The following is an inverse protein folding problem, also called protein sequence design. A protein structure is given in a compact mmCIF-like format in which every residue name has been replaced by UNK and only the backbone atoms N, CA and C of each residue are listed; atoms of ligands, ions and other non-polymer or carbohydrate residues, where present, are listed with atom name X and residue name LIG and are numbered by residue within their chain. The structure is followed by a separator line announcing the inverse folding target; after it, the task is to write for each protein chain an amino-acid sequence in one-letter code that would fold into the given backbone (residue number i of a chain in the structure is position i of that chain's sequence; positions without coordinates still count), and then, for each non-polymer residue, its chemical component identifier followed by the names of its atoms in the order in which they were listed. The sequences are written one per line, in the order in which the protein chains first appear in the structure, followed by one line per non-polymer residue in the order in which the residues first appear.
data_IF_212401950598
#
_entry.id   IF_212401950598
#
_cell.length_a   1.000
_cell.length_b   1.000
_cell.length_c   1.000
_cell.angle_alpha   90.00
_cell.angle_beta   90.00
_cell.angle_gamma   90.00
#
_symmetry.space_group_name_H-M   'P 1'
#
loop_
_entity.id
_entity.type
_entity.pdbx_description
1 polymer ?
#
# COMPACT_ATOMS: atom_id res chain seq x y z
N UNK A 1 27.55 -4.37 2.07
CA UNK A 1 26.96 -3.26 2.62
C UNK A 1 26.85 -3.28 4.38
N UNK A 2 27.06 -4.64 4.89
CA UNK A 2 27.31 -4.63 6.29
C UNK A 2 28.51 -4.00 6.77
N UNK A 3 29.86 -3.86 6.54
CA UNK A 3 30.57 -3.09 6.64
C UNK A 3 31.10 -1.45 6.78
N UNK A 4 29.54 -1.26 5.44
CA UNK A 4 29.96 0.72 5.61
C UNK A 4 28.35 0.90 5.44
N UNK A 5 27.94 1.11 6.70
CA UNK A 5 26.66 1.67 6.91
C UNK A 5 26.23 3.07 6.45
N UNK A 6 27.33 3.52 6.52
CA UNK A 6 27.03 5.35 5.88
C UNK A 6 26.50 4.89 4.23
N UNK A 7 27.39 4.39 3.50
CA UNK A 7 27.41 3.94 2.14
C UNK A 7 26.03 3.26 1.67
N UNK A 8 25.40 2.15 2.55
CA UNK A 8 24.70 1.90 2.81
C UNK A 8 23.19 2.99 2.64
N UNK A 9 22.84 3.60 3.74
CA UNK A 9 22.14 4.38 4.33
C UNK A 9 21.80 5.50 3.07
N UNK A 10 22.82 5.75 2.38
CA UNK A 10 23.02 6.50 1.21
C UNK A 10 22.37 5.87 0.01
N UNK A 11 22.99 4.54 -0.37
CA UNK A 11 22.20 3.78 -1.27
C UNK A 11 20.57 3.56 -1.12
N UNK A 12 20.08 3.22 0.10
CA UNK A 12 18.99 3.71 0.77
C UNK A 12 18.10 4.93 0.56
N UNK A 13 18.39 5.87 0.70
CA UNK A 13 18.10 7.27 0.53
C UNK A 13 17.67 7.12 -0.99
N UNK A 14 19.07 7.26 -1.11
CA UNK A 14 18.96 7.08 -2.99
C UNK A 14 17.93 6.59 -3.91
N UNK A 15 17.47 5.24 -3.70
CA UNK A 15 16.40 4.16 -3.89
C UNK A 15 15.46 4.80 -3.88
N UNK A 16 14.88 5.18 -2.27
CA UNK A 16 13.40 5.89 -1.75
C UNK A 16 13.21 6.51 -2.43
N UNK A 17 14.30 7.85 -2.49
CA UNK A 17 13.65 9.13 -3.19
C UNK A 17 13.69 8.48 -5.18
N UNK A 18 14.41 8.48 -5.50
CA UNK A 18 14.15 7.56 -7.02
C UNK A 18 12.62 7.39 -7.00
N UNK A 19 12.04 6.47 -5.75
CA UNK A 19 11.05 5.68 -6.38
C UNK A 19 9.99 6.70 -5.90
N UNK A 20 10.23 7.59 -4.77
CA UNK A 20 9.11 8.49 -4.39
C UNK A 20 8.84 9.56 -5.91
N UNK A 21 9.75 9.85 -7.00
CA UNK A 21 9.75 10.82 -7.86
C UNK A 21 9.30 10.28 -8.57
N UNK A 22 8.48 9.12 -8.73
CA UNK A 22 7.73 8.48 -9.74
C UNK A 22 6.35 9.18 -10.08
N UNK A 23 5.84 9.43 -8.72
CA UNK A 23 4.70 9.99 -7.72
C UNK A 23 3.56 11.11 -8.90
N UNK A 24 4.38 11.87 -9.51
CA UNK A 24 3.99 13.17 -9.98
C UNK A 24 3.46 12.39 -11.42
N UNK A 25 4.28 11.32 -11.96
CA UNK A 25 4.02 10.64 -13.72
C UNK A 25 2.62 9.89 -13.39
N UNK A 26 2.24 9.40 -12.10
CA UNK A 26 0.83 8.83 -11.77
C UNK A 26 -0.65 9.78 -11.76
N UNK A 27 -0.17 10.86 -11.61
CA UNK A 27 -1.10 12.46 -11.99
C UNK A 27 -1.50 12.66 -13.46
N UNK A 28 -2.65 12.46 -13.49
CA UNK A 28 -3.22 12.77 -15.04
C UNK A 28 -3.39 13.80 -15.63
N UNK A 29 -2.37 13.95 -16.53
CA UNK A 29 -1.90 15.83 -17.16
C UNK A 29 -0.63 16.66 -16.89
N UNK A 30 0.17 15.99 -15.32
CA UNK A 30 1.20 16.69 -15.41
C UNK A 30 2.12 16.40 -16.68
N UNK A 31 3.13 17.19 -16.59
CA UNK A 31 4.57 16.91 -17.46
C UNK A 31 4.96 15.88 -17.35
N UNK A 32 5.13 15.20 -16.11
CA UNK A 32 6.15 14.12 -16.01
C UNK A 32 5.19 13.10 -16.55
N UNK A 33 3.55 12.86 -16.06
CA UNK A 33 3.24 12.25 -17.05
C UNK A 33 3.09 11.74 -18.36
N UNK A 34 2.94 12.77 -19.18
CA UNK A 34 3.00 12.95 -20.44
C UNK A 34 4.54 12.81 -21.18
N UNK A 35 5.29 13.35 -20.58
CA UNK A 35 7.02 12.90 -21.25
C UNK A 35 7.36 11.08 -20.59
N UNK A 36 6.75 11.00 -19.81
CA UNK A 36 7.01 9.29 -19.22
C UNK A 36 6.24 8.88 -20.31
N UNK A 37 5.21 9.16 -20.45
CA UNK A 37 4.51 8.29 -22.01
C UNK A 37 5.21 8.30 -23.08
N UNK A 38 5.44 9.64 -23.31
CA UNK A 38 6.37 9.72 -24.77
C UNK A 38 7.78 8.61 -24.46
N UNK A 39 8.61 8.54 -23.67
CA UNK A 39 9.68 8.08 -23.03
C UNK A 39 9.68 6.73 -23.70
N UNK A 40 8.23 5.91 -23.05
CA UNK A 40 8.44 4.95 -22.54
C UNK A 40 7.67 4.28 -23.91
N UNK A 41 6.90 5.14 -24.74
CA UNK A 41 7.01 4.70 -25.70
C UNK A 41 7.62 4.48 -27.19
N UNK A 42 8.68 5.91 -27.12
CA UNK A 42 9.83 5.80 -27.88
C UNK A 42 10.90 4.64 -27.24
N UNK A 43 10.94 4.72 -26.41
CA UNK A 43 12.05 3.61 -25.46
C UNK A 43 11.46 2.22 -26.20
N UNK A 44 10.37 1.76 -25.90
CA UNK A 44 9.79 0.39 -26.65
C UNK A 44 9.41 0.31 -27.92
N UNK A 45 9.27 1.34 -28.67
CA UNK A 45 9.92 1.12 -30.09
C UNK A 45 11.01 0.95 -31.10
N UNK A 46 12.18 1.83 -30.06
CA UNK A 46 13.27 1.34 -30.30
C UNK A 46 13.87 -0.16 -30.12
N UNK A 47 13.57 -0.35 -29.09
CA UNK A 47 13.60 -1.83 -28.87
C UNK A 47 12.97 -2.78 -29.63
N UNK A 48 11.76 -2.81 -30.16
CA UNK A 48 11.20 -3.53 -31.06
C UNK A 48 11.27 -3.36 -32.31
N UNK A 49 12.42 -2.12 -32.54
CA UNK A 49 12.49 -2.34 -34.10
C UNK A 49 12.80 -3.55 -35.53
N UNK A 50 12.26 -3.32 -36.22
CA UNK A 50 11.94 -4.22 -37.12
C UNK A 50 11.22 -5.69 -37.01
N UNK A 51 10.41 -5.19 -36.05
CA UNK A 51 8.87 -6.23 -35.35
C UNK A 51 8.02 -5.32 -35.07
N UNK A 52 7.57 -4.47 -36.12
CA UNK A 52 5.76 -4.04 -36.32
C UNK A 52 4.74 -4.94 -35.35
N UNK A 53 4.67 -6.69 -35.46
CA UNK A 53 3.72 -6.92 -35.15
C UNK A 53 3.42 -7.32 -33.64
N UNK A 54 5.63 -6.82 -33.29
CA UNK A 54 5.80 -6.87 -32.19
C UNK A 54 5.32 -5.68 -31.04
N UNK A 55 5.65 -4.59 -31.74
CA UNK A 55 4.87 -3.61 -31.44
C UNK A 55 3.94 -3.26 -31.28
N UNK A 56 2.63 -3.31 -32.54
CA UNK A 56 1.25 -3.69 -32.03
C UNK A 56 0.36 -4.10 -31.20
N UNK A 57 1.44 -5.25 -30.68
CA UNK A 57 1.04 -6.06 -29.61
C UNK A 57 1.20 -5.73 -28.11
N UNK A 58 2.62 -5.26 -28.09
CA UNK A 58 3.30 -4.90 -26.60
C UNK A 58 3.27 -3.52 -26.10
N UNK A 59 3.05 -2.42 -27.17
CA UNK A 59 3.07 -1.18 -27.03
C UNK A 59 1.66 -0.90 -26.52
N UNK A 60 1.26 -0.19 -24.75
CA UNK A 60 0.35 0.06 -24.36
C UNK A 60 -0.81 1.43 -24.78
N UNK A 61 -2.15 1.46 -24.65
CA UNK A 61 -2.83 2.53 -24.80
C UNK A 61 -3.35 3.34 -23.83
N UNK A 62 -2.43 2.95 -22.73
CA UNK A 62 -2.63 3.77 -21.27
C UNK A 62 -1.58 4.10 -21.10
N UNK A 63 -1.31 5.65 -20.03
CA UNK A 63 -0.61 6.01 -19.52
C UNK A 63 0.16 4.81 -18.61
N UNK A 64 1.40 4.82 -18.51
CA UNK A 64 2.67 4.03 -17.46
C UNK A 64 1.86 4.10 -16.01
N UNK A 65 1.99 3.33 -15.33
CA UNK A 65 1.44 3.47 -14.02
C UNK A 65 0.16 2.85 -13.91
N UNK A 66 -1.05 2.58 -14.63
CA UNK A 66 -2.10 2.27 -14.69
C UNK A 66 -2.13 0.57 -14.52
N UNK A 67 -0.99 -0.08 -14.49
CA UNK A 67 -0.56 -1.25 -13.92
C UNK A 67 1.08 -0.96 -13.34
N UNK A 68 1.21 -1.62 -12.59
CA UNK A 68 2.76 -2.02 -11.86
C UNK A 68 3.55 -2.21 -13.36
N UNK A 69 4.96 -1.29 -13.43
CA UNK A 69 5.79 -1.31 -14.48
C UNK A 69 6.40 -2.40 -14.35
N UNK A 70 6.33 -3.36 -15.76
CA UNK A 70 6.39 -4.59 -16.48
C UNK A 70 7.07 -4.53 -17.45
N UNK A 71 7.55 -5.31 -18.39
CA UNK A 71 8.54 -6.23 -17.63
C UNK A 71 9.91 -5.42 -17.71
N UNK A 72 11.33 -6.30 -17.01
CA UNK A 72 12.35 -5.83 -16.56
C UNK A 72 13.41 -6.27 -17.87
N UNK A 73 14.59 -6.01 -17.54
CA UNK A 73 15.85 -5.51 -18.68
C UNK A 73 15.74 -6.75 -19.84
N UNK A 74 15.87 -6.76 -21.12
CA UNK A 74 16.16 -7.56 -21.80
C UNK A 74 15.01 -8.76 -22.37
N UNK A 75 13.83 -8.17 -21.60
CA UNK A 75 12.47 -8.94 -22.24
C UNK A 75 12.36 -8.37 -23.75
N UNK A 76 11.90 -7.06 -24.37
CA UNK A 76 11.76 -7.21 -25.24
C UNK A 76 12.54 -7.13 -26.40
N UNK A 77 14.13 -7.26 -26.23
CA UNK A 77 14.90 -8.03 -26.74
C UNK A 77 15.20 -9.03 -27.33
N UNK A 78 14.17 -10.14 -26.06
CA UNK A 78 13.81 -11.42 -26.20
C UNK A 78 12.98 -12.15 -27.43
N UNK A 79 12.64 -11.29 -26.96
CA UNK A 79 11.55 -11.24 -28.43
C UNK A 79 11.53 -11.52 -29.79
N UNK A 80 12.71 -10.79 -29.96
CA UNK A 80 13.57 -10.31 -31.25
C UNK A 80 14.05 -11.80 -31.78
N UNK A 81 14.54 -12.88 -30.85
CA UNK A 81 15.35 -13.98 -31.25
C UNK A 81 14.69 -14.74 -32.21
N UNK A 82 15.39 -15.10 -32.86
CA UNK A 82 15.40 -16.29 -34.06
C UNK A 82 14.58 -17.56 -33.37
N UNK A 83 14.86 -18.00 -32.03
CA UNK A 83 14.33 -18.90 -31.58
C UNK A 83 12.83 -18.81 -30.05
N UNK A 84 12.76 -17.53 -30.84
CA UNK A 84 11.07 -16.80 -29.86
C UNK A 84 9.98 -16.79 -31.03
N UNK A 85 8.93 -17.48 -30.93
CA UNK A 85 7.98 -17.08 -31.32
C UNK A 85 6.80 -15.82 -30.34
N UNK A 86 6.06 -15.39 -31.16
CA UNK A 86 4.98 -14.57 -29.94
C UNK A 86 4.01 -14.63 -30.99
N UNK A 87 3.16 -15.79 -29.68
CA UNK A 87 1.75 -16.03 -30.01
C UNK A 87 0.95 -15.29 -28.90
N UNK A 88 -0.03 -14.37 -29.84
CA UNK A 88 -1.47 -13.95 -29.05
C UNK A 88 -2.14 -14.58 -28.79
N UNK A 89 -2.60 -15.71 -30.24
CA UNK A 89 -3.59 -16.61 -30.27
C UNK A 89 -4.46 -16.98 -29.28
N UNK A 90 -5.59 -17.66 -28.40
CA UNK A 90 -5.80 -18.20 -27.49
C UNK A 90 -5.63 -19.69 -27.38
N UNK A 91 -5.22 -20.26 -26.24
CA UNK A 91 -5.25 -21.68 -26.41
C UNK A 91 -6.67 -22.65 -25.88
N UNK A 92 -6.68 -23.25 -27.00
CA UNK A 92 -8.24 -24.10 -26.45
C UNK A 92 -7.74 -24.93 -25.75
N UNK A 93 -6.96 -26.24 -26.21
CA UNK A 93 -6.89 -27.29 -25.29
C UNK A 93 -5.46 -27.41 -25.38
N UNK A 94 -4.87 -28.48 -23.98
CA UNK A 94 -3.75 -29.01 -24.30
C UNK A 94 -3.65 -30.61 -24.65
N UNK A 95 -2.74 -30.72 -25.29
CA UNK A 95 -2.72 -31.94 -26.27
C UNK A 95 -1.87 -33.08 -25.46
N UNK A 96 -1.14 -34.22 -26.09
CA UNK A 96 -0.14 -35.05 -25.83
C UNK A 96 1.07 -34.76 -26.36
N UNK A 97 1.00 -34.03 -27.52
CA UNK A 97 2.07 -33.33 -27.93
C UNK A 97 2.29 -31.81 -27.95
N UNK A 98 0.99 -31.11 -27.20
CA UNK A 98 1.43 -29.64 -26.81
C UNK A 98 0.18 -28.98 -26.43
N UNK A 99 0.24 -28.40 -27.57
CA UNK A 99 -0.89 -27.31 -27.53
C UNK A 99 -1.82 -26.89 -28.55
N UNK A 100 -3.12 -26.82 -28.27
CA UNK A 100 -4.23 -26.33 -29.31
C UNK A 100 -4.49 -24.74 -29.62
N UNK A 101 -4.22 -24.31 -30.42
CA UNK A 101 -4.53 -23.02 -30.72
C UNK A 101 -6.24 -22.91 -30.90
N UNK A 102 -7.16 -21.59 -30.64
CA UNK A 102 -8.22 -21.63 -31.27
C UNK A 102 -8.78 -21.33 -33.02
N UNK A 103 -6.76 -20.76 -33.37
CA UNK A 103 -7.29 -21.34 -35.05
C UNK A 103 -7.11 -22.52 -35.67
N UNK A 104 -7.12 -23.19 -34.50
CA UNK A 104 -6.64 -24.86 -35.36
C UNK A 104 -5.57 -25.38 -35.30
N UNK A 105 -4.18 -24.38 -35.60
CA UNK A 105 -3.20 -24.22 -35.30
C UNK A 105 -2.46 -25.34 -34.31
N UNK A 106 -1.48 -26.32 -34.20
CA UNK A 106 -1.23 -27.16 -32.90
C UNK A 106 0.42 -26.61 -33.06
N UNK A 107 0.50 -26.73 -31.84
CA UNK A 107 1.94 -26.17 -31.17
C UNK A 107 2.98 -26.97 -30.22
N UNK A 108 3.54 -27.90 -30.93
CA UNK A 108 4.04 -29.09 -30.01
C UNK A 108 5.20 -28.24 -29.07
N UNK A 109 5.02 -28.96 -28.09
CA UNK A 109 5.77 -28.66 -26.60
C UNK A 109 6.40 -29.62 -26.13
N UNK A 110 7.89 -29.66 -25.80
CA UNK A 110 8.34 -30.45 -24.80
C UNK A 110 7.72 -30.07 -23.50
N UNK A 111 8.05 -28.74 -22.75
CA UNK A 111 7.35 -28.17 -21.61
C UNK A 111 6.51 -27.07 -21.91
N UNK A 112 5.68 -27.08 -20.68
CA UNK A 112 4.37 -26.10 -20.76
C UNK A 112 4.36 -24.90 -19.22
N UNK A 113 5.15 -23.82 -19.60
CA UNK A 113 5.12 -22.89 -17.94
C UNK A 113 4.17 -22.28 -18.20
N UNK A 114 3.17 -22.47 -16.84
CA UNK A 114 2.04 -21.59 -16.74
C UNK A 114 2.68 -20.56 -15.30
N UNK A 115 2.94 -19.21 -16.12
CA UNK A 115 2.93 -18.05 -15.35
C UNK A 115 1.39 -17.25 -15.04
N UNK A 116 1.00 -18.21 -14.04
CA UNK A 116 -0.31 -17.68 -13.78
C UNK A 116 -0.75 -16.65 -12.98
N UNK A 117 0.78 -15.81 -12.28
CA UNK A 117 0.45 -14.51 -11.54
C UNK A 117 -0.05 -14.70 -10.07
N UNK A 118 -1.08 -13.87 -9.30
CA UNK A 118 -1.57 -14.19 -7.90
C UNK A 118 -2.84 -14.12 -7.62
N UNK A 119 -3.29 -14.30 -7.11
CA UNK A 119 -4.86 -14.21 -6.43
C UNK A 119 -5.16 -13.22 -5.59
N UNK A 120 -5.75 -11.89 -5.58
CA UNK A 120 -5.99 -10.66 -4.90
C UNK A 120 -6.99 -10.71 -4.01
N UNK A 121 -8.09 -11.22 -4.47
CA UNK A 121 -9.49 -11.46 -4.49
C UNK A 121 -9.66 -12.36 -2.78
N UNK A 122 -9.00 -12.95 -2.29
CA UNK A 122 -9.11 -13.67 -1.31
C UNK A 122 -8.50 -13.79 0.14
N UNK A 123 -8.42 -12.32 0.79
CA UNK A 123 -7.77 -11.89 1.98
C UNK A 123 -8.99 -11.74 2.54
N UNK A 124 -9.21 -11.69 3.82
CA UNK A 124 -8.41 -12.69 5.02
C UNK A 124 -8.67 -14.25 4.43
N UNK A 125 -7.53 -15.29 3.95
CA UNK A 125 -7.87 -16.73 3.93
C UNK A 125 -8.66 -17.54 5.10
N UNK A 126 -9.41 -17.00 6.32
CA UNK A 126 -10.41 -17.17 7.53
C UNK A 126 -11.11 -16.67 7.34
N UNK A 127 -12.50 -17.12 7.93
CA UNK A 127 -14.02 -16.64 8.44
C UNK A 127 -13.38 -15.40 9.51
N UNK A 128 -13.68 -14.54 9.06
CA UNK A 128 -14.34 -13.40 10.62
C UNK A 128 -15.51 -12.66 10.52
N UNK A 129 -15.79 -13.23 11.80
CA UNK A 129 -17.48 -12.81 12.18
C UNK A 129 -16.80 -11.43 13.31
N UNK A 130 -17.53 -10.47 12.93
CA UNK A 130 -17.67 -8.81 13.53
C UNK A 130 -18.48 -9.01 14.88
N UNK A 131 -18.89 -7.80 15.22
CA UNK A 131 -20.29 -7.43 15.81
C UNK A 131 -21.43 -7.85 14.89
N UNK A 132 -22.64 -8.30 16.28
CA UNK A 132 -23.85 -8.96 15.83
C UNK A 132 -23.78 -9.83 14.56
N UNK A 133 -22.88 -10.47 14.52
CA UNK A 133 -22.85 -11.98 13.34
C UNK A 133 -22.28 -11.16 12.09
N UNK A 134 -21.69 -9.78 11.89
CA UNK A 134 -21.20 -9.66 10.80
C UNK A 134 -19.89 -10.20 10.35
N UNK A 135 -20.15 -11.00 9.40
CA UNK A 135 -19.22 -11.55 7.89
C UNK A 135 -18.20 -10.52 7.51
N UNK A 136 -16.76 -10.73 7.81
CA UNK A 136 -16.03 -9.75 7.16
C UNK A 136 -16.02 -9.52 5.62
N UNK A 137 -16.18 -10.85 4.66
CA UNK A 137 -16.75 -11.20 3.35
C UNK A 137 -18.08 -10.66 3.17
N UNK A 138 -19.28 -10.29 3.60
CA UNK A 138 -20.25 -9.46 3.39
C UNK A 138 -20.66 -7.92 3.54
N UNK A 139 -19.39 -7.76 4.47
CA UNK A 139 -19.24 -6.12 5.09
C UNK A 139 -18.26 -6.02 3.50
N UNK A 140 -17.44 -6.09 3.12
CA UNK A 140 -16.59 -6.23 1.98
C UNK A 140 -17.16 -6.04 0.61
N UNK A 141 -18.87 -6.21 0.28
CA UNK A 141 -19.40 -6.23 -0.66
C UNK A 141 -20.07 -5.01 -0.89
N UNK A 142 -19.71 -4.28 -2.12
CA UNK A 142 -19.55 -4.56 -3.30
C UNK A 142 -18.07 -4.56 -3.40
N UNK A 143 -17.36 -4.34 -2.70
CA UNK A 143 -15.64 -3.85 -2.91
C UNK A 143 -15.78 -3.47 -1.29
N UNK A 144 -13.91 -3.95 -1.20
CA UNK A 144 -13.15 -3.26 0.36
C UNK A 144 -12.97 -2.12 0.56
N UNK A 145 -13.55 -1.94 1.87
CA UNK A 145 -13.59 -0.66 2.85
C UNK A 145 -13.03 -1.09 3.77
N UNK A 146 -12.11 0.38 4.45
CA UNK A 146 -11.38 0.35 5.79
C UNK A 146 -10.82 1.32 6.09
N UNK A 147 -10.52 1.95 7.41
CA UNK A 147 -9.81 3.27 7.91
C UNK A 147 -8.59 3.10 7.82
N UNK A 148 -8.20 3.85 7.19
CA UNK A 148 -6.79 4.02 6.51
C UNK A 148 -5.65 2.96 6.62
N UNK A 149 -6.60 1.99 6.01
CA UNK A 149 -5.77 0.75 5.39
C UNK A 149 -5.14 -0.18 7.07
N UNK A 150 -6.03 0.14 7.90
CA UNK A 150 -5.69 -0.49 9.22
C UNK A 150 -6.69 -1.28 10.11
N UNK A 151 -7.49 -0.83 9.92
CA UNK A 151 -8.77 -1.38 10.24
C UNK A 151 -10.37 -1.16 9.89
N UNK A 152 -11.50 -1.93 10.29
CA UNK A 152 -13.14 -2.15 9.79
C UNK A 152 -13.68 -1.32 10.63
N UNK A 153 -14.89 -0.60 10.64
CA UNK A 153 -15.86 -0.91 11.79
C UNK A 153 -16.32 -1.90 12.11
N UNK A 154 -17.05 -2.15 13.19
CA UNK A 154 -17.43 -3.73 13.59
C UNK A 154 -17.09 -5.10 13.60
N UNK A 155 -15.28 -4.61 13.27
CA UNK A 155 -14.73 -5.74 13.98
C UNK A 155 -13.65 -4.94 15.02
N UNK A 156 -14.18 -4.84 16.30
CA UNK A 156 -13.51 -4.51 17.32
C UNK A 156 -11.76 -5.47 17.60
N UNK A 157 -10.94 -4.39 17.48
CA UNK A 157 -9.67 -5.15 18.02
C UNK A 157 -8.72 -6.02 17.08
N UNK A 158 -9.81 -5.73 16.07
CA UNK A 158 -9.27 -6.46 14.72
C UNK A 158 -8.21 -5.23 13.52
N UNK A 159 -7.21 -5.61 13.37
CA UNK A 159 -6.61 -4.58 12.67
C UNK A 159 -5.79 -5.28 11.78
N UNK A 160 -5.42 -4.73 10.63
CA UNK A 160 -4.67 -5.20 9.65
C UNK A 160 -2.66 -4.60 9.30
N UNK A 161 -2.03 -5.51 9.09
CA UNK A 161 -1.09 -4.81 7.92
C UNK A 161 -1.19 -5.52 6.81
N UNK A 162 -1.17 -4.25 5.56
CA UNK A 162 -1.49 -4.63 3.96
C UNK A 162 -3.15 -4.92 3.78
N UNK A 163 -3.99 -4.21 4.75
CA UNK A 163 -5.15 -4.32 4.34
C UNK A 163 -6.13 -3.32 2.93
N UNK A 164 -7.12 -3.31 2.69
CA UNK A 164 -7.15 -2.44 1.77
C UNK A 164 -6.60 -0.97 1.46
N UNK A 165 -6.43 -0.59 0.51
CA UNK A 165 -6.16 0.72 -0.04
C UNK A 165 -4.30 0.20 1.02
N UNK A 166 -3.58 0.07 1.42
CA UNK A 166 -2.37 0.10 1.90
C UNK A 166 -1.13 -0.05 0.51
N UNK A 167 -1.59 -0.41 -0.64
CA UNK A 167 -0.82 -0.78 -1.48
C UNK A 167 0.30 0.36 -1.95
N UNK A 168 0.94 0.68 -2.64
CA UNK A 168 2.05 1.83 -3.08
C UNK A 168 2.04 1.39 -4.40
N UNK A 169 1.67 2.90 -5.48
CA UNK A 169 1.62 2.84 -7.16
C UNK A 169 3.37 3.47 -7.02
N UNK A 170 4.01 3.98 -5.95
CA UNK A 170 5.50 4.52 -6.07
C UNK A 170 5.84 4.31 -4.87
N UNK A 171 7.41 4.14 -4.71
CA UNK A 171 8.13 3.50 -3.31
C UNK A 171 7.42 2.59 -2.91
N UNK A 172 8.37 2.30 -0.93
CA UNK A 172 8.55 1.14 -0.54
C UNK A 172 7.24 0.65 0.07
N UNK A 173 7.24 -0.23 -0.02
CA UNK A 173 5.44 -0.97 0.82
C UNK A 173 6.03 -1.39 2.27
N UNK A 174 7.18 -1.76 2.33
CA UNK A 174 7.44 -2.16 3.49
C UNK A 174 7.56 -1.02 4.29
N UNK A 175 7.85 -0.05 4.06
CA UNK A 175 7.97 1.16 5.01
C UNK A 175 6.35 1.68 5.53
N UNK A 176 5.64 1.34 4.41
CA UNK A 176 4.29 1.01 4.56
C UNK A 176 3.63 -0.07 6.17
N UNK A 177 3.97 -1.00 5.77
CA UNK A 177 3.84 -1.87 6.73
C UNK A 177 4.88 -1.48 7.95
N UNK A 178 5.66 -1.60 8.10
CA UNK A 178 6.79 -0.49 9.51
C UNK A 178 5.75 0.39 10.09
N UNK A 179 5.39 1.18 9.29
CA UNK A 179 4.25 2.52 9.61
C UNK A 179 2.94 2.27 10.35
N UNK A 180 2.51 1.22 10.12
CA UNK A 180 1.19 0.20 10.00
C UNK A 180 1.10 -0.71 11.57
N UNK A 181 2.16 -0.90 11.64
CA UNK A 181 2.88 -1.88 12.79
C UNK A 181 3.12 -0.88 14.01
N UNK A 182 3.83 0.03 13.51
CA UNK A 182 3.67 1.57 14.83
C UNK A 182 2.26 1.85 15.02
N UNK A 183 1.66 1.95 14.12
CA UNK A 183 0.65 2.54 14.32
C UNK A 183 -0.64 1.46 15.57
N UNK A 184 -0.65 0.27 15.07
CA UNK A 184 -1.14 -0.55 15.42
C UNK A 184 -0.65 -0.88 17.34
N UNK A 185 0.54 -0.63 17.29
CA UNK A 185 1.71 -0.71 18.97
C UNK A 185 0.60 0.48 19.49
N UNK A 186 0.89 1.68 19.07
CA UNK A 186 0.41 2.96 19.36
C UNK A 186 -0.94 3.06 19.97
N UNK A 187 -2.09 2.36 19.54
CA UNK A 187 -3.40 1.61 19.68
C UNK A 187 -3.58 0.60 20.93
N UNK A 188 -2.49 -0.47 20.56
CA UNK A 188 -2.32 -1.25 21.95
C UNK A 188 -1.87 -0.60 23.38
N UNK A 189 -0.78 0.09 22.87
CA UNK A 189 -0.75 0.94 24.43
C UNK A 189 -1.43 1.82 25.00
N UNK A 190 -1.98 2.36 24.19
CA UNK A 190 -3.31 3.35 24.90
C UNK A 190 -4.36 2.52 24.85
N UNK A 191 -4.70 1.52 24.15
CA UNK A 191 -5.59 0.45 25.23
C UNK A 191 -5.56 -0.04 26.69
N UNK A 192 -4.57 -0.73 26.40
CA UNK A 192 -3.11 -1.07 27.98
C UNK A 192 -3.45 0.38 29.00
N UNK A 193 -2.77 1.68 28.53
CA UNK A 193 -2.50 2.30 29.61
C UNK A 193 -4.18 3.22 29.61
N UNK A 194 -4.95 3.30 29.01
CA UNK A 194 -6.05 4.20 29.70
C UNK A 194 -7.50 2.57 29.89
N UNK A 195 -6.97 1.21 30.14
CA UNK A 195 -8.03 0.68 30.07
C UNK A 195 -9.26 0.45 29.64
N UNK A 196 -9.15 0.37 28.00
CA UNK A 196 -9.81 -0.01 27.02
C UNK A 196 -9.71 -1.76 27.01
N UNK A 197 -11.62 -2.13 27.05
CA UNK A 197 -11.74 -3.88 26.20
C UNK A 197 -11.79 -3.55 25.04
N UNK A 198 -12.03 -2.55 24.34
CA UNK A 198 -12.39 -2.37 22.89
C UNK A 198 -11.83 -1.74 22.33
N UNK A 199 -11.25 -1.12 20.96
CA UNK A 199 -11.23 -0.33 20.08
C UNK A 199 -11.49 -0.85 18.48
N UNK A 200 -12.65 0.43 18.03
CA UNK A 200 -12.70 0.28 16.22
C UNK A 200 -12.97 1.49 16.02
N UNK A 201 -12.79 1.35 14.61
CA UNK A 201 -12.88 2.86 14.09
C UNK A 201 -14.47 3.37 13.74
N UNK A 202 -14.67 4.51 13.61
CA UNK A 202 -16.19 4.57 13.80
C UNK A 202 -16.47 4.37 12.02
N UNK A 203 -17.84 4.34 12.06
CA UNK A 203 -18.37 3.89 10.96
C UNK A 203 -18.18 5.17 9.33
N UNK A 204 -18.69 6.00 10.22
CA UNK A 204 -18.51 7.23 9.15
C UNK A 204 -17.17 7.61 8.99
N UNK A 205 -16.32 7.34 9.51
CA UNK A 205 -14.47 7.79 9.57
C UNK A 205 -13.94 6.55 8.14
N UNK A 206 -14.68 5.28 8.37
CA UNK A 206 -14.51 3.89 7.51
C UNK A 206 -15.27 4.84 5.94
N UNK A 207 -16.48 5.64 5.94
CA UNK A 207 -17.06 6.08 4.81
C UNK A 207 -16.02 7.14 4.67
N UNK A 208 -15.79 8.20 5.54
CA UNK A 208 -15.12 9.43 5.02
C UNK A 208 -13.97 9.08 3.92
N UNK A 209 -12.90 7.95 4.45
CA UNK A 209 -11.79 7.48 3.94
C UNK A 209 -12.13 6.68 2.57
N UNK A 210 -12.92 6.20 2.08
CA UNK A 210 -13.55 5.88 1.10
C UNK A 210 -14.19 6.27 0.04
N UNK A 211 -14.98 7.60 0.50
CA UNK A 211 -15.18 9.17 -0.15
C UNK A 211 -13.56 9.49 -0.39
N UNK A 212 -12.40 10.03 0.32
CA UNK A 212 -11.57 10.48 -0.16
C UNK A 212 -10.43 9.65 -1.17
N UNK A 213 -10.62 8.02 -1.20
CA UNK A 213 -10.15 7.03 -2.14
C UNK A 213 -10.58 7.90 -3.33
N UNK A 214 -11.75 7.34 -3.40
CA UNK A 214 -13.13 7.83 -4.87
C UNK A 214 -12.64 8.45 -5.63
N UNK A 215 -12.45 9.86 -4.69
CA UNK A 215 -11.97 11.66 -5.21
C UNK A 215 -10.82 11.51 -5.26
N UNK A 216 -9.66 11.31 -5.00
CA UNK A 216 -8.29 11.03 -5.12
C UNK A 216 -8.20 10.22 -6.24
N UNK A 217 -8.53 9.33 -7.05
CA UNK A 217 -7.96 8.20 -7.96
C UNK A 217 -8.74 8.75 -9.36
N UNK A 218 -9.98 9.36 -9.61
CA UNK A 218 -10.35 10.62 -10.60
C UNK A 218 -9.32 10.52 -11.55
N UNK A 219 -8.14 11.69 -10.58
CA UNK A 219 -7.50 12.34 -10.90
C UNK A 219 -5.76 11.74 -11.61
N UNK A 220 -6.02 10.21 -11.46
CA UNK A 220 -4.89 9.37 -11.69
C UNK A 220 -4.74 8.41 -12.77
N UNK A 221 -3.57 8.17 -13.13
CA UNK A 221 -3.24 6.83 -14.29
C UNK A 221 -4.08 5.38 -13.95
N UNK A 222 -3.79 5.58 -12.66
CA UNK A 222 -5.08 3.79 -12.57
C UNK A 222 -6.02 3.63 -12.74
N UNK A 223 -6.70 4.59 -12.86
CA UNK A 223 -8.38 4.83 -13.50
C UNK A 223 -8.38 4.50 -15.26
N UNK A 224 -7.22 4.32 -15.93
CA UNK A 224 -7.27 4.17 -17.20
C UNK A 224 -7.64 2.94 -17.79
N UNK A 225 -8.15 3.03 -18.94
CA UNK A 225 -8.61 1.26 -19.56
C UNK A 225 -7.30 0.39 -19.75
N UNK A 226 -7.32 -0.19 -18.31
CA UNK A 226 -6.61 -1.27 -18.48
C UNK A 226 -6.58 -2.04 -17.27
N UNK A 227 -6.77 -3.52 -17.28
CA UNK A 227 -7.01 -4.60 -16.82
C UNK A 227 -5.71 -4.65 -15.46
N UNK A 228 -6.36 -4.06 -14.64
CA UNK A 228 -5.85 -3.82 -13.48
C UNK A 228 -5.56 -4.65 -11.97
N UNK A 229 -5.33 -5.10 -11.44
CA UNK A 229 -5.31 -6.02 -9.62
C UNK A 229 -5.70 -4.84 -8.94
N UNK A 230 -5.17 -3.23 -9.20
CA UNK A 230 -5.86 -2.68 -8.49
C UNK A 230 -6.84 -2.17 -7.96
N UNK A 231 -7.79 -2.68 -8.81
CA UNK A 231 -9.31 -2.21 -8.63
C UNK A 231 -9.95 -3.61 -8.51
N UNK A 232 -11.38 -3.14 -7.98
CA UNK A 232 -12.64 -3.79 -6.98
C UNK A 232 -12.55 -4.99 -8.57
N UNK A 233 -12.30 -6.20 -8.71
CA UNK A 233 -12.42 -6.72 -10.26
C UNK A 233 -11.68 -6.47 -11.01
N UNK A 234 -10.91 -6.86 -12.18
CA UNK A 234 -10.09 -6.91 -12.79
C UNK A 234 -10.50 -5.25 -13.97
N UNK A 235 -11.81 -5.00 -14.03
CA UNK A 235 -12.25 -4.31 -15.19
C UNK A 235 -13.12 -3.21 -14.30
N UNK A 236 -13.14 -3.65 -13.10
CA UNK A 236 -13.58 -3.02 -12.25
C UNK A 236 -13.28 -0.74 -12.34
N UNK A 237 -14.25 0.31 -11.90
CA UNK A 237 -13.64 1.38 -11.87
C UNK A 237 -12.67 1.62 -10.54
N UNK A 238 -12.97 1.41 -9.60
CA UNK A 238 -12.50 1.61 -8.44
C UNK A 238 -11.64 1.34 -7.59
N UNK A 239 -11.01 1.54 -7.39
CA UNK A 239 -9.23 1.51 -6.81
C UNK A 239 -9.26 0.88 -4.94
N UNK A 240 -8.99 -0.52 -4.96
CA UNK A 240 -8.98 -0.51 -3.67
C UNK A 240 -7.27 -1.23 -3.05
N UNK A 241 -6.68 -1.45 -4.15
CA UNK A 241 -5.52 -2.11 -4.13
C UNK A 241 -4.61 -0.23 -2.91
N UNK A 242 -4.32 0.31 -4.00
CA UNK A 242 -3.39 1.13 -3.91
C UNK A 242 -4.08 2.74 -2.38
N UNK A 243 -2.87 3.04 -1.78
CA UNK A 243 -3.01 4.49 -1.32
C UNK A 243 -3.26 5.47 -2.08
N UNK A 244 -3.93 6.39 -1.37
CA UNK A 244 -4.73 7.52 -2.24
C UNK A 244 -3.73 8.53 -1.93
N UNK A 245 -2.28 8.60 -2.53
CA UNK A 245 -1.25 9.63 -2.10
C UNK A 245 0.09 9.24 -2.34
N UNK A 246 1.11 9.97 -1.88
CA UNK A 246 2.55 9.20 -2.26
C UNK A 246 2.95 8.24 -0.92
N UNK A 247 3.73 7.43 -0.67
CA UNK A 247 4.69 6.80 0.00
C UNK A 247 4.74 8.40 1.36
N UNK A 248 4.86 9.10 1.37
CA UNK A 248 5.35 10.36 2.39
C UNK A 248 4.15 10.93 2.99
N UNK A 249 3.12 10.81 2.24
CA UNK A 249 1.54 11.01 2.88
C UNK A 249 1.23 9.80 3.85
N UNK A 250 1.57 8.83 3.08
CA UNK A 250 0.92 7.52 3.78
C UNK A 250 1.47 7.63 5.11
N UNK A 251 2.97 7.68 5.22
CA UNK A 251 3.79 7.73 6.34
C UNK A 251 3.66 8.49 7.47
N UNK A 252 2.75 9.98 6.62
CA UNK A 252 2.94 11.12 7.49
C UNK A 252 1.22 10.72 7.89
N UNK A 253 0.59 9.99 7.63
CA UNK A 253 -0.96 9.78 8.06
C UNK A 253 -1.01 8.91 9.12
N UNK A 254 -0.16 8.05 8.69
CA UNK A 254 -0.24 7.02 9.73
C UNK A 254 0.93 7.22 11.08
N UNK A 255 1.23 7.90 11.16
CA UNK A 255 2.35 8.36 11.71
C UNK A 255 2.03 8.84 13.58
N UNK A 256 0.40 9.18 13.50
CA UNK A 256 0.45 9.57 14.76
C UNK A 256 -1.69 9.11 14.51
N UNK A 257 -2.25 8.26 15.53
CA UNK A 257 -3.47 7.81 15.65
C UNK A 257 -4.23 8.95 15.67
N UNK A 258 -5.72 9.24 15.27
CA UNK A 258 -6.21 10.16 15.46
C UNK A 258 -7.40 9.70 16.48
N UNK A 259 -7.30 9.76 17.90
CA UNK A 259 -7.67 8.84 18.84
C UNK A 259 -9.51 9.12 18.43
N UNK A 260 -10.02 10.94 18.19
CA UNK A 260 -11.62 10.72 18.11
C UNK A 260 -11.99 10.19 16.69
N UNK A 261 -11.47 9.87 16.22
CA UNK A 261 -11.96 8.59 14.74
C UNK A 261 -12.10 7.12 15.38
N UNK A 262 -12.42 6.66 16.38
CA UNK A 262 -12.60 5.54 17.21
C UNK A 262 -13.43 5.43 18.45
N UNK A 263 -14.46 4.42 18.63
CA UNK A 263 -15.09 4.03 19.55
C UNK A 263 -14.43 3.52 20.51
N UNK A 264 -14.87 3.55 22.13
CA UNK A 264 -13.96 2.79 22.96
C UNK A 264 -15.06 2.16 24.07
N UNK A 265 -14.67 1.08 24.27
CA UNK A 265 -15.37 0.28 25.38
C UNK A 265 -14.47 0.17 26.44
N UNK A 266 -14.74 0.84 27.98
CA UNK A 266 -13.92 0.48 28.85
C UNK A 266 -13.89 -0.95 29.08
N UNK A 267 -12.73 -1.32 29.85
CA UNK A 267 -12.87 -3.09 30.31
C UNK A 267 -13.20 -2.28 31.67
N UNK A 268 -13.39 -1.34 32.73
CA UNK A 268 -14.28 -1.12 33.93
C UNK A 268 -16.01 -1.23 33.33
N UNK A 269 -16.39 -2.24 34.42
CA UNK A 269 -18.09 -1.92 34.31
C UNK A 269 -18.53 -1.73 35.17
N UNK A 270 -18.22 -0.32 36.20
CA UNK A 270 -18.60 0.33 37.14
C UNK A 270 -19.14 1.64 36.39
N UNK A 271 -18.47 2.08 35.17
CA UNK A 271 -18.25 3.42 34.42
C UNK A 271 -17.46 4.49 34.84
N UNK A 272 -16.35 3.99 35.54
CA UNK A 272 -15.55 4.81 36.08
C UNK A 272 -14.27 5.23 34.83
N UNK A 273 -14.52 6.12 33.76
CA UNK A 273 -13.33 6.49 32.98
C UNK A 273 -12.52 6.38 33.32
N UNK A 274 -11.99 7.32 34.50
CA UNK A 274 -10.82 7.46 34.90
C UNK A 274 -9.97 6.40 35.64
N UNK A 275 -10.54 5.47 35.89
CA UNK A 275 -10.32 4.10 36.76
C UNK A 275 -8.32 3.78 35.95
N UNK A 276 -8.29 3.98 35.05
CA UNK A 276 -6.64 3.75 34.55
C UNK A 276 -5.97 5.02 35.46
N UNK A 277 -6.12 5.48 35.95
CA UNK A 277 -5.48 6.27 37.07
C UNK A 277 -4.62 6.02 37.77
N UNK A 278 -4.99 4.16 37.92
CA UNK A 278 -4.70 3.40 39.18
C UNK A 278 -4.96 3.85 40.73
N UNK A 279 -4.33 3.87 41.73
CA UNK A 279 -4.30 3.97 43.28
C UNK A 279 -3.45 5.15 43.84
N UNK A 280 -2.63 5.71 42.99
CA UNK A 280 -1.97 6.72 42.91
C UNK A 280 -0.70 6.74 43.00
N UNK A 281 -0.05 5.02 42.87
CA UNK A 281 1.19 5.03 43.10
C UNK A 281 1.77 4.42 42.14
N UNK A 282 3.60 4.99 41.90
CA UNK A 282 3.90 4.51 40.52
C UNK A 282 5.03 3.29 41.13
N UNK A 283 5.09 2.51 39.74
CA UNK A 283 6.31 1.36 40.10
C UNK A 283 7.80 1.89 40.17
N UNK A 284 8.29 3.84 39.62
CA UNK A 284 9.21 4.13 40.13
C UNK A 284 9.44 4.46 41.50
N UNK A 285 8.51 4.35 42.37
CA UNK A 285 8.28 4.43 43.92
C UNK A 285 8.94 3.25 44.69
N UNK A 286 8.76 2.23 43.82
CA UNK A 286 8.81 0.70 44.37
C UNK A 286 10.11 0.21 43.69
N UNK A 287 10.48 0.60 42.86
CA UNK A 287 10.95 -0.81 41.70
C UNK A 287 12.11 -0.12 40.93
N UNK A 288 12.06 1.21 40.73
CA UNK A 288 12.35 2.50 40.14
C UNK A 288 13.24 3.98 40.57
N UNK A 289 13.64 4.73 40.13
CA UNK A 289 14.04 5.70 40.16
C UNK A 289 12.63 6.87 40.42
N UNK A 290 12.64 7.04 41.78
CA UNK A 290 11.89 8.15 42.16
C UNK A 290 11.85 9.71 41.81
N UNK A 291 13.16 9.71 41.32
CA UNK A 291 13.11 11.39 40.47
C UNK A 291 13.54 10.87 38.95
N UNK A 292 13.25 10.35 38.26
CA UNK A 292 13.45 9.91 36.65
C UNK A 292 13.39 10.91 36.27
N UNK A 293 12.14 11.96 36.25
CA UNK A 293 11.87 12.90 35.78
C UNK A 293 12.87 14.23 35.69
N UNK A 294 13.97 13.96 36.36
CA UNK A 294 14.99 14.53 36.55
C UNK A 294 16.38 14.73 35.54
N UNK A 295 16.20 13.18 34.53
CA UNK A 295 17.04 12.70 34.38
C UNK A 295 17.23 13.93 32.76
N UNK A 296 18.69 13.90 32.46
CA UNK A 296 19.11 15.00 31.37
C UNK A 296 18.55 14.30 30.12
N UNK A 297 18.39 12.75 29.76
CA UNK A 297 17.25 12.47 29.02
C UNK A 297 16.05 12.74 28.55
N UNK A 298 15.71 13.34 29.85
CA UNK A 298 13.84 13.19 30.12
C UNK A 298 13.63 14.94 30.30
N UNK A 299 14.52 15.36 30.74
CA UNK A 299 14.27 17.09 30.97
C UNK A 299 14.41 17.32 29.69
N UNK A 300 13.74 17.46 28.77
CA UNK A 300 13.79 18.55 27.41
C UNK A 300 14.00 20.10 27.75
N UNK A 301 14.39 20.77 27.12
CA UNK A 301 14.90 21.71 27.08
C UNK A 301 14.44 22.40 26.01
N UNK A 302 13.47 23.35 26.02
CA UNK A 302 12.74 24.39 24.60
C UNK A 302 14.07 25.15 24.00
N UNK A 303 13.92 24.10 22.60
CA UNK A 303 15.29 25.30 22.02
C UNK A 303 15.11 26.56 21.17
N UNK A 304 15.78 27.20 21.34
CA UNK A 304 15.49 28.73 21.47
C UNK A 304 15.15 29.07 19.95
N UNK A 305 14.01 29.52 19.74
CA UNK A 305 13.00 29.61 18.17
C UNK A 305 12.42 28.92 17.78
N UNK A 306 12.04 29.24 16.53
CA UNK A 306 10.62 28.42 16.00
C UNK A 306 10.89 26.92 15.78
N UNK A 307 10.48 26.09 16.75
CA UNK A 307 10.93 24.15 16.63
C UNK A 307 10.54 24.11 15.27
N UNK A 308 9.55 24.36 14.54
CA UNK A 308 9.08 23.92 12.97
C UNK A 308 10.10 24.65 11.85
N UNK A 309 11.45 25.41 12.65
CA UNK A 309 12.32 26.10 11.10
C UNK A 309 13.89 24.86 11.31
N UNK A 310 13.66 24.13 12.29
CA UNK A 310 14.79 23.24 12.31
C UNK A 310 14.70 22.43 11.30
N UNK A 311 16.47 21.66 11.65
CA UNK A 311 16.55 20.86 10.71
C UNK A 311 15.81 19.29 10.93
N UNK A 312 15.43 19.31 12.17
CA UNK A 312 14.87 18.00 12.73
C UNK A 312 13.33 17.90 11.67
N UNK A 313 12.59 18.94 11.99
CA UNK A 313 10.72 19.10 11.48
C UNK A 313 11.29 19.24 10.13
N UNK A 314 12.06 19.90 9.52
CA UNK A 314 12.24 20.08 7.97
C UNK A 314 12.05 18.94 6.94
N UNK A 315 12.71 17.81 7.70
CA UNK A 315 13.00 16.53 7.27
C UNK A 315 11.54 15.50 6.89
N UNK A 316 10.71 15.95 8.06
CA UNK A 316 9.68 15.11 8.07
C UNK A 316 8.40 15.91 7.48
N UNK A 317 7.63 14.44 6.46
CA UNK A 317 6.56 15.29 5.79
C UNK A 317 5.39 15.48 6.67
N UNK A 318 5.15 16.57 6.25
CA UNK A 318 3.76 17.58 6.69
C UNK A 318 2.99 17.19 5.19
N UNK A 319 2.16 16.56 5.40
CA UNK A 319 0.77 16.93 4.82
C UNK A 319 -0.03 17.93 4.78
N UNK A 320 -0.33 18.74 3.70
CA UNK A 320 -1.20 19.97 3.25
C UNK A 320 -2.48 19.34 3.05
#
# INVERSE_FOLDING_TARGET
MARHPEKYQQIRKMLEANAAKIYPMTLRGTEEQLDATATFESGMRQRLDGREDLVKAMIPKFAPGCRRLTPGPGYLEALKKDNVDFITTQISEVTPEGIKLISGEEVNLDVLVCATGYDVEAPPTFELVGRNGTRLVNKWKPHFQSYLAVAVDEFPNFFMIGGPNSGLGSGSLISVFEAQSDYIVKVIRKMQKEDYSTIEPKPERVGDFSQYVDEYFKGTVYTDECSSWYRAGRLGTRIVALWPGSSAHCLEILRAPRWEDFIYESADKTGNQLRWIGNGWSLALTEGDASWFLEDEVVDVPVEGEPEQSEYYKKHAFSH
#
